data_IF_398464153138
#
_entry.id   IF_398464153138
#
_cell.length_a   1.000
_cell.length_b   1.000
_cell.length_c   1.000
_cell.angle_alpha   90.00
_cell.angle_beta   90.00
_cell.angle_gamma   90.00
#
_symmetry.space_group_name_H-M   'P 1'
#
loop_
_entity.id
_entity.type
_entity.pdbx_description
1 polymer ?
#
# COMPACT_ATOMS: atom_id res chain seq x y z
N UNK A 1 16.43 5.58 -42.30
CA UNK A 1 16.26 4.40 -40.88
C UNK A 1 17.42 5.30 -40.32
N UNK A 2 16.79 5.59 -39.16
CA UNK A 2 17.40 5.98 -37.90
C UNK A 2 18.04 4.75 -37.34
N UNK A 3 18.93 4.05 -36.76
CA UNK A 3 19.35 3.18 -35.66
C UNK A 3 18.96 3.35 -34.78
N UNK A 4 18.52 2.31 -34.11
CA UNK A 4 18.09 2.91 -32.60
C UNK A 4 19.08 2.04 -31.55
N UNK A 5 19.53 3.22 -30.83
CA UNK A 5 20.62 2.03 -29.63
C UNK A 5 20.29 2.29 -28.56
N UNK A 6 19.56 0.93 -28.07
CA UNK A 6 19.04 0.59 -26.88
C UNK A 6 20.07 0.52 -26.14
N UNK A 7 21.27 0.84 -26.12
CA UNK A 7 22.23 0.78 -24.88
C UNK A 7 23.09 2.34 -24.90
N UNK A 8 23.01 3.33 -25.04
CA UNK A 8 23.38 4.51 -25.11
C UNK A 8 24.37 4.51 -23.84
N UNK A 9 23.99 3.90 -22.67
CA UNK A 9 24.80 3.88 -21.75
C UNK A 9 25.33 2.32 -21.46
N UNK A 10 25.09 1.49 -22.45
CA UNK A 10 25.59 -0.43 -21.79
C UNK A 10 24.54 -0.55 -21.15
N UNK A 11 24.74 -1.57 -20.47
CA UNK A 11 23.34 -2.38 -19.43
C UNK A 11 23.48 -1.48 -18.20
N UNK A 12 24.25 -0.38 -18.15
CA UNK A 12 23.57 0.43 -16.77
C UNK A 12 22.22 0.97 -16.45
N UNK A 13 21.76 1.40 -17.50
CA UNK A 13 20.33 2.21 -17.50
C UNK A 13 19.13 1.14 -17.44
N UNK A 14 18.91 -0.09 -17.92
CA UNK A 14 18.08 -1.45 -17.66
C UNK A 14 18.25 -1.63 -16.23
N UNK A 15 19.28 -2.03 -16.04
CA UNK A 15 19.83 -2.57 -14.49
C UNK A 15 19.06 -1.44 -13.53
N UNK A 16 19.13 -0.09 -13.93
CA UNK A 16 18.97 0.89 -12.66
C UNK A 16 17.32 1.15 -12.82
N UNK A 17 16.73 0.51 -14.45
CA UNK A 17 15.07 0.67 -14.64
C UNK A 17 14.91 -0.23 -13.67
N UNK A 18 15.03 -1.46 -13.70
CA UNK A 18 15.10 -2.34 -12.81
C UNK A 18 15.21 -2.47 -11.68
N UNK A 19 16.17 -1.64 -10.81
CA UNK A 19 16.18 -1.94 -9.64
C UNK A 19 15.35 -0.82 -8.86
N UNK A 20 14.64 0.57 -9.54
CA UNK A 20 13.85 0.96 -9.11
C UNK A 20 12.81 1.21 -9.13
N UNK A 21 12.21 -0.52 -10.30
CA UNK A 21 10.91 -0.90 -10.18
C UNK A 21 10.88 -1.98 -8.96
N UNK A 22 11.69 -2.59 -8.42
CA UNK A 22 12.44 -3.54 -7.66
C UNK A 22 11.97 -3.13 -6.08
N UNK A 23 12.31 -1.54 -6.37
CA UNK A 23 12.22 -0.57 -4.60
C UNK A 23 11.32 -0.22 -4.65
N UNK A 24 10.83 0.51 -5.46
CA UNK A 24 9.51 1.06 -5.73
C UNK A 24 8.31 0.04 -5.56
N UNK A 25 8.12 -1.49 -5.83
CA UNK A 25 7.64 -2.64 -5.69
C UNK A 25 8.04 -2.72 -4.24
N UNK A 26 9.06 -3.00 -3.98
CA UNK A 26 9.26 -3.65 -2.45
C UNK A 26 8.72 -2.57 -0.88
N UNK A 27 8.47 -1.38 -1.34
CA UNK A 27 7.67 -0.26 -0.48
C UNK A 27 7.14 -0.62 -0.43
N UNK A 28 6.02 -0.88 -1.76
CA UNK A 28 4.63 -0.51 -2.11
C UNK A 28 4.24 -1.84 -1.60
N UNK A 29 4.35 -2.62 -1.48
CA UNK A 29 4.25 -4.40 -0.76
C UNK A 29 4.07 -4.08 0.44
N UNK A 30 5.37 -3.73 0.93
CA UNK A 30 5.47 -3.01 2.36
C UNK A 30 4.39 -2.15 3.27
N UNK A 31 4.18 -1.45 1.97
CA UNK A 31 3.22 -0.45 2.39
C UNK A 31 1.78 -0.84 2.52
N UNK A 32 1.53 -1.66 1.58
CA UNK A 32 0.03 -2.40 1.09
C UNK A 32 0.16 -3.20 2.22
N UNK A 33 1.08 -4.15 2.55
CA UNK A 33 1.07 -5.12 4.14
C UNK A 33 0.55 -4.36 5.27
N UNK A 34 1.17 -3.36 5.75
CA UNK A 34 0.68 -2.59 6.44
C UNK A 34 -0.14 -1.80 6.71
N UNK A 35 -0.92 -1.25 5.61
CA UNK A 35 -2.17 -1.10 5.28
C UNK A 35 -3.41 -2.17 5.83
N UNK A 36 -3.23 -3.07 5.48
CA UNK A 36 -3.83 -3.94 5.80
C UNK A 36 -4.07 -4.60 7.55
N UNK A 37 -3.38 -4.50 7.85
CA UNK A 37 -2.64 -4.45 9.24
C UNK A 37 -3.17 -3.49 9.96
N UNK A 38 -3.25 -2.22 10.00
CA UNK A 38 -3.63 -1.28 10.41
C UNK A 38 -5.39 -1.64 10.86
N UNK A 39 -5.47 -1.15 12.07
CA UNK A 39 -7.04 -0.95 12.80
C UNK A 39 -7.67 0.19 12.28
N UNK A 40 -7.13 1.62 12.56
CA UNK A 40 -7.30 3.26 12.24
C UNK A 40 -7.39 3.29 10.60
N UNK A 41 -8.82 3.64 10.30
CA UNK A 41 -9.23 3.92 8.83
C UNK A 41 -8.08 4.73 7.88
N UNK A 42 -7.23 5.84 8.90
CA UNK A 42 -6.75 7.59 8.18
C UNK A 42 -5.57 6.66 8.40
N UNK A 43 -4.66 6.32 9.23
CA UNK A 43 -3.24 5.00 8.75
C UNK A 43 -3.73 4.27 7.90
N UNK A 44 -4.86 3.34 7.53
CA UNK A 44 -4.88 2.52 6.46
C UNK A 44 -4.73 3.40 5.23
N UNK A 45 -5.46 4.11 4.55
CA UNK A 45 -5.58 5.46 3.43
C UNK A 45 -4.05 5.53 3.25
N UNK A 46 -3.56 6.47 4.51
CA UNK A 46 -2.24 6.98 4.37
C UNK A 46 -1.35 5.78 3.60
N UNK A 47 -1.45 4.76 4.24
CA UNK A 47 -0.37 4.12 3.57
C UNK A 47 -0.71 3.08 2.22
N UNK A 48 -2.58 3.31 1.76
CA UNK A 48 -2.24 3.12 0.64
C UNK A 48 -1.56 4.01 -0.19
N UNK A 49 -1.69 5.21 0.04
CA UNK A 49 -1.68 6.64 -0.68
C UNK A 49 0.25 6.13 -0.81
N UNK A 50 0.68 6.04 0.50
CA UNK A 50 2.01 5.61 0.42
C UNK A 50 2.39 4.43 -0.57
N UNK A 51 2.01 3.69 -0.75
CA UNK A 51 1.99 2.60 -1.61
C UNK A 51 2.03 2.63 -3.06
N UNK A 52 1.14 3.63 -3.67
CA UNK A 52 0.30 4.10 -4.40
C UNK A 52 1.75 4.94 -4.87
N UNK A 53 2.61 5.76 -4.46
CA UNK A 53 3.59 6.93 -4.86
C UNK A 53 4.47 5.34 -4.81
N UNK A 54 4.74 4.59 -4.60
CA UNK A 54 5.91 3.66 -4.23
C UNK A 54 5.89 3.16 -5.24
N UNK A 55 4.74 2.41 -5.85
CA UNK A 55 4.56 1.47 -6.98
C UNK A 55 4.58 1.92 -8.20
N UNK A 56 3.40 3.11 -8.44
CA UNK A 56 3.47 3.96 -9.61
C UNK A 56 4.10 4.90 -9.75
N UNK A 57 4.82 5.84 -8.62
CA UNK A 57 5.54 6.67 -9.26
C UNK A 57 6.81 6.45 -9.33
N UNK A 58 7.42 5.21 -8.43
CA UNK A 58 9.02 4.88 -8.50
C UNK A 58 8.71 3.58 -8.72
N UNK A 59 7.51 2.37 -8.84
CA UNK A 59 7.98 1.18 -9.43
C UNK A 59 7.84 1.12 -11.19
N UNK A 60 6.75 2.04 -11.69
CA UNK A 60 6.27 2.30 -13.00
C UNK A 60 6.91 3.44 -13.80
N UNK A 61 7.25 4.52 -13.13
CA UNK A 61 7.41 5.83 -13.71
C UNK A 61 8.55 6.50 -13.79
N UNK A 62 9.15 6.29 -12.59
CA UNK A 62 10.91 6.24 -12.42
C UNK A 62 11.41 5.37 -13.21
N UNK A 63 10.89 4.11 -12.86
CA UNK A 63 11.86 2.93 -14.15
C UNK A 63 11.25 3.27 -15.68
N UNK A 64 10.55 3.73 -15.75
CA UNK A 64 9.70 3.80 -17.58
C UNK A 64 11.03 4.99 -18.12
N UNK A 65 10.47 6.31 -17.37
CA UNK A 65 11.83 7.67 -17.76
C UNK A 65 13.37 6.81 -17.35
N UNK A 66 13.64 6.02 -16.59
CA UNK A 66 14.97 5.37 -16.93
C UNK A 66 15.61 4.54 -17.64
N UNK A 67 14.61 3.98 -18.31
CA UNK A 67 14.90 3.05 -19.56
C UNK A 67 14.92 3.86 -20.18
N UNK A 68 14.05 5.16 -20.42
CA UNK A 68 14.22 5.88 -21.95
C UNK A 68 15.10 6.92 -22.09
N UNK A 69 15.76 6.83 -20.89
CA UNK A 69 17.09 7.80 -20.72
C UNK A 69 18.27 6.98 -21.20
N UNK A 70 18.28 6.01 -21.92
CA UNK A 70 18.85 4.88 -21.96
C UNK A 70 18.81 4.56 -23.80
N UNK A 71 18.05 5.64 -24.21
CA UNK A 71 17.56 5.33 -26.26
C UNK A 71 17.91 6.60 -26.36
N UNK A 72 18.59 6.41 -27.53
CA UNK A 72 19.78 7.57 -28.22
C UNK A 72 18.42 7.49 -29.75
N UNK A 73 17.95 8.23 -30.28
CA UNK A 73 17.81 8.52 -31.99
C UNK A 73 18.91 8.93 -32.49
N UNK A 74 19.58 8.00 -33.25
CA UNK A 74 20.45 8.46 -34.26
C UNK A 74 20.05 9.87 -35.25
N UNK A 75 20.51 11.02 -35.46
CA UNK A 75 20.00 12.45 -36.07
C UNK A 75 19.07 13.02 -35.75
N UNK A 76 18.48 12.43 -34.22
CA UNK A 76 17.66 14.09 -34.59
C UNK A 76 18.25 14.37 -32.59
N UNK A 77 18.47 15.08 -31.70
CA UNK A 77 17.76 15.16 -30.75
C UNK A 77 16.95 14.58 -29.25
N UNK A 78 16.77 13.96 -28.44
CA UNK A 78 15.80 13.63 -28.25
C UNK A 78 15.85 14.40 -26.63
N UNK A 79 14.42 15.58 -26.95
CA UNK A 79 13.75 16.03 -25.93
C UNK A 79 12.15 15.61 -25.67
N UNK A 80 11.71 16.39 -24.26
CA UNK A 80 10.66 15.74 -23.80
C UNK A 80 10.21 16.84 -23.22
N UNK A 81 8.72 16.50 -23.57
CA UNK A 81 7.44 17.58 -22.91
C UNK A 81 7.18 16.93 -21.50
N UNK A 82 7.37 18.74 -20.95
CA UNK A 82 7.61 18.69 -19.60
C UNK A 82 5.68 18.17 -19.03
N UNK A 83 4.90 19.23 -19.71
CA UNK A 83 3.34 18.54 -19.09
C UNK A 83 2.93 17.30 -19.79
N UNK A 84 3.50 16.82 -20.58
CA UNK A 84 2.96 15.35 -20.28
C UNK A 84 3.15 14.39 -19.81
N UNK A 85 5.12 14.22 -19.81
CA UNK A 85 5.52 13.90 -18.53
C UNK A 85 5.28 13.98 -17.03
N UNK A 86 4.54 14.83 -16.53
CA UNK A 86 3.96 15.60 -15.76
C UNK A 86 2.66 14.31 -15.60
N UNK A 87 2.19 14.99 -16.87
CA UNK A 87 0.40 14.13 -16.52
C UNK A 87 0.80 12.56 -16.04
N UNK A 88 1.80 11.83 -17.24
CA UNK A 88 1.82 10.40 -17.00
C UNK A 88 2.37 9.96 -15.36
N UNK A 89 3.45 10.72 -14.78
CA UNK A 89 3.53 10.55 -13.50
C UNK A 89 1.97 9.89 -12.50
N UNK A 90 1.10 11.62 -13.10
CA UNK A 90 -0.41 11.35 -12.12
C UNK A 90 -1.14 10.68 -12.64
N UNK A 91 -1.27 9.81 -13.56
CA UNK A 91 -1.59 9.18 -14.18
C UNK A 91 -1.50 7.57 -13.42
N UNK A 92 -0.20 7.54 -13.27
CA UNK A 92 0.63 6.22 -12.55
C UNK A 92 0.07 6.19 -11.40
N UNK A 93 0.38 7.32 -10.55
CA UNK A 93 0.06 7.09 -8.92
C UNK A 93 -1.35 7.30 -9.06
N UNK A 94 -2.24 7.80 -9.59
CA UNK A 94 -3.51 7.23 -9.42
C UNK A 94 -4.11 5.92 -9.85
N UNK A 95 -3.90 5.91 -10.77
CA UNK A 95 -4.28 4.31 -11.35
C UNK A 95 -4.06 3.10 -10.45
N UNK A 96 -2.67 3.38 -10.12
CA UNK A 96 -2.07 2.37 -9.08
C UNK A 96 -3.04 2.29 -7.59
N UNK A 97 -3.06 3.56 -7.35
CA UNK A 97 -3.88 4.01 -5.83
C UNK A 97 -5.00 3.18 -6.08
N UNK A 98 -6.28 3.94 -7.61
CA UNK A 98 -7.22 3.33 -7.65
C UNK A 98 -7.45 1.81 -7.00
N UNK A 99 -6.17 0.85 -7.94
CA UNK A 99 -6.47 -0.60 -7.74
C UNK A 99 -6.00 -0.62 -6.61
N UNK A 100 -5.20 -0.45 -5.63
CA UNK A 100 -4.73 -0.70 -4.68
C UNK A 100 -5.76 -0.56 -3.70
N UNK A 101 -6.64 1.09 -3.56
CA UNK A 101 -7.71 1.30 -2.58
C UNK A 101 -9.28 0.34 -2.71
N UNK A 102 -9.38 -0.31 -3.95
CA UNK A 102 -10.22 -1.34 -4.58
C UNK A 102 -9.88 -2.64 -3.84
N UNK A 103 -8.55 -2.85 -3.91
CA UNK A 103 -7.93 -4.27 -2.99
C UNK A 103 -7.89 -4.16 -1.77
N UNK A 104 -7.86 -2.94 -0.99
CA UNK A 104 -6.77 -3.00 0.25
C UNK A 104 -8.02 -2.31 1.07
N UNK A 105 -8.94 -2.09 0.61
CA UNK A 105 -10.07 -1.69 1.80
C UNK A 105 -11.26 -2.65 2.05
N UNK A 106 -11.19 -2.70 3.23
CA UNK A 106 -12.11 -3.67 3.68
C UNK A 106 -11.34 -5.66 3.57
N UNK A 107 -12.61 -6.45 3.43
CA UNK A 107 -12.52 -7.82 3.59
C UNK A 107 -11.48 -8.29 2.00
N UNK A 108 -10.07 -8.95 2.40
CA UNK A 108 -9.64 -9.07 0.78
C UNK A 108 -10.44 -10.30 0.01
N UNK A 109 -10.65 -10.35 -1.12
CA UNK A 109 -11.61 -10.85 -2.11
C UNK A 109 -10.96 -10.71 -3.29
N UNK A 110 -10.87 -12.57 -4.01
CA UNK A 110 -10.99 -12.42 -5.25
C UNK A 110 -11.00 -11.78 -6.21
N UNK A 111 -12.31 -11.46 -6.26
CA UNK A 111 -13.18 -10.62 -7.06
C UNK A 111 -12.43 -8.93 -7.57
N UNK A 112 -12.14 -8.71 -6.11
CA UNK A 112 -11.80 -6.91 -6.39
C UNK A 112 -10.22 -7.29 -6.92
N UNK A 113 -9.38 -8.17 -7.29
CA UNK A 113 -8.13 -8.31 -8.16
C UNK A 113 -8.35 -8.33 -9.32
N UNK A 114 -9.71 -9.20 -9.73
CA UNK A 114 -10.45 -9.63 -10.76
C UNK A 114 -10.51 -8.42 -11.73
N UNK A 115 -11.11 -7.12 -10.85
CA UNK A 115 -11.69 -6.14 -11.36
C UNK A 115 -10.23 -5.06 -11.22
N UNK A 116 -9.65 -5.11 -10.10
CA UNK A 116 -8.79 -3.63 -9.91
C UNK A 116 -8.02 -4.00 -10.41
N UNK A 117 -7.40 -5.39 -11.33
CA UNK A 117 -5.73 -5.39 -11.88
C UNK A 117 -6.14 -5.05 -13.61
N UNK A 118 -7.39 -5.28 -13.91
CA UNK A 118 -7.54 -5.26 -15.39
C UNK A 118 -7.53 -3.64 -15.74
N UNK A 119 -8.21 -2.95 -14.63
CA UNK A 119 -8.58 -1.31 -14.89
C UNK A 119 -7.00 -0.77 -14.59
N UNK A 120 -6.09 -1.32 -13.51
CA UNK A 120 -4.94 -0.68 -12.97
C UNK A 120 -3.90 -1.13 -14.40
N UNK A 121 -3.92 -2.24 -14.84
CA UNK A 121 -2.87 -3.00 -15.94
C UNK A 121 -3.30 -1.82 -17.08
N UNK A 122 -4.34 -1.64 -17.38
CA UNK A 122 -4.94 -0.70 -18.83
C UNK A 122 -4.01 0.58 -18.75
N UNK A 123 -4.78 0.82 -17.53
CA UNK A 123 -3.83 2.46 -17.18
C UNK A 123 -2.74 2.41 -17.10
N UNK A 124 -1.49 1.18 -16.54
CA UNK A 124 -0.60 1.50 -16.34
C UNK A 124 0.28 1.46 -18.46
N UNK A 125 -0.89 0.58 -18.89
CA UNK A 125 -0.04 0.57 -20.37
C UNK A 125 -0.60 2.30 -21.05
N UNK A 126 -1.73 2.42 -20.42
CA UNK A 126 -2.03 4.14 -21.37
C UNK A 126 -0.60 5.13 -20.67
N UNK A 127 -0.62 4.88 -19.60
CA UNK A 127 0.76 5.97 -18.67
C UNK A 127 2.18 5.60 -19.24
N UNK A 128 2.20 4.24 -19.63
CA UNK A 128 3.63 3.82 -20.56
C UNK A 128 3.56 4.61 -22.24
N UNK A 129 2.22 4.46 -23.18
CA UNK A 129 2.29 5.27 -24.11
C UNK A 129 2.29 7.03 -23.86
N UNK A 130 1.26 7.10 -22.69
CA UNK A 130 1.62 8.86 -22.70
C UNK A 130 3.48 9.22 -22.20
N UNK A 131 3.83 8.03 -21.49
CA UNK A 131 5.22 9.13 -21.34
C UNK A 131 5.71 8.63 -22.81
N UNK A 132 5.67 8.07 -23.52
CA UNK A 132 6.26 8.10 -24.93
C UNK A 132 5.97 9.05 -26.01
N UNK A 133 4.65 9.35 -25.90
CA UNK A 133 4.11 10.84 -26.78
C UNK A 133 4.61 11.94 -26.18
N UNK A 134 5.38 11.96 -24.92
CA UNK A 134 6.32 13.10 -24.59
C UNK A 134 7.11 12.91 -24.87
N UNK A 135 7.92 11.93 -25.62
CA UNK A 135 9.49 12.34 -26.59
C UNK A 135 9.06 13.02 -27.86
N UNK A 136 9.92 13.69 -27.99
CA UNK A 136 9.85 14.75 -29.26
C UNK A 136 10.79 14.54 -30.01
N UNK A 137 11.20 14.47 -30.92
CA UNK A 137 11.99 13.89 -31.89
C UNK A 137 11.80 14.81 -33.39
N UNK A 138 12.76 15.09 -34.81
CA UNK A 138 12.41 15.29 -35.79
C UNK A 138 11.97 14.30 -36.57
N UNK A 139 10.22 13.84 -36.27
CA UNK A 139 9.91 12.53 -36.83
C UNK A 139 8.76 12.22 -36.38
N UNK A 140 8.40 10.97 -36.98
CA UNK A 140 7.02 10.32 -36.54
C UNK A 140 7.69 9.10 -35.75
N UNK A 141 6.54 8.50 -34.56
CA UNK A 141 6.63 7.41 -34.05
C UNK A 141 5.55 6.41 -34.65
N UNK A 142 5.61 5.00 -35.02
CA UNK A 142 4.97 3.96 -35.60
C UNK A 142 4.59 2.71 -35.08
N UNK A 143 3.82 1.98 -34.48
CA UNK A 143 3.46 1.04 -33.51
C UNK A 143 3.32 -0.07 -34.36
N UNK A 144 4.59 -1.25 -33.99
CA UNK A 144 3.47 -2.39 -34.53
C UNK A 144 2.43 -3.02 -33.39
N UNK A 145 1.58 -3.41 -34.34
CA UNK A 145 0.64 -3.66 -33.72
C UNK A 145 0.16 -4.74 -32.89
N UNK A 146 1.08 -5.86 -33.05
CA UNK A 146 1.07 -7.31 -32.61
C UNK A 146 1.57 -7.15 -30.93
N UNK A 147 2.89 -6.13 -31.08
CA UNK A 147 3.91 -6.09 -30.16
C UNK A 147 3.20 -4.66 -28.84
N UNK A 148 2.56 -3.83 -29.75
CA UNK A 148 1.40 -3.28 -29.15
C UNK A 148 0.37 -3.36 -28.23
N UNK A 149 -0.21 -4.56 -28.58
CA UNK A 149 -1.08 -4.96 -28.23
C UNK A 149 -0.62 -6.46 -26.99
N UNK A 150 0.38 -6.75 -27.35
CA UNK A 150 1.11 -7.67 -26.65
C UNK A 150 1.75 -7.36 -25.34
N UNK A 151 2.08 -5.87 -25.02
CA UNK A 151 2.92 -5.09 -23.86
C UNK A 151 1.19 -4.52 -22.84
N UNK A 152 0.14 -4.49 -23.35
CA UNK A 152 -1.27 -4.09 -23.19
C UNK A 152 -1.67 -5.38 -22.26
N UNK A 153 -1.15 -6.45 -23.01
CA UNK A 153 -1.94 -7.62 -22.21
C UNK A 153 -0.84 -8.20 -21.03
N UNK A 154 0.61 -7.88 -21.48
CA UNK A 154 1.41 -7.93 -19.99
C UNK A 154 1.09 -7.27 -19.19
N UNK A 155 0.70 -5.51 -19.46
CA UNK A 155 0.76 -4.64 -18.45
C UNK A 155 -0.41 -5.37 -17.44
N UNK A 156 -1.99 -5.94 -18.48
CA UNK A 156 -3.16 -6.30 -17.05
C UNK A 156 -2.76 -7.40 -16.59
N UNK A 157 -2.27 -8.37 -17.14
CA UNK A 157 -1.35 -9.60 -16.05
C UNK A 157 -0.51 -9.28 -15.10
N UNK A 158 0.37 -8.49 -15.36
CA UNK A 158 1.20 -8.22 -13.86
C UNK A 158 0.92 -7.15 -13.19
N UNK A 159 0.07 -6.01 -13.43
CA UNK A 159 -1.05 -5.36 -12.28
C UNK A 159 -1.76 -6.19 -11.81
N UNK A 160 -2.62 -7.44 -12.30
CA UNK A 160 -3.40 -8.55 -11.65
C UNK A 160 -2.59 -9.20 -10.75
N UNK A 161 -1.36 -9.58 -11.37
CA UNK A 161 -0.95 -10.17 -10.47
C UNK A 161 0.50 -9.57 -8.79
N UNK A 162 0.09 -8.53 -9.37
CA UNK A 162 1.21 -7.81 -8.11
C UNK A 162 -0.16 -6.77 -7.62
N UNK A 163 -1.31 -7.05 -7.66
CA UNK A 163 -2.62 -6.67 -6.45
C UNK A 163 -2.46 -7.93 -6.10
N UNK A 164 -2.81 -8.69 -7.01
CA UNK A 164 -2.80 -10.27 -5.81
C UNK A 164 -2.02 -10.84 -4.69
N UNK A 165 -0.60 -10.19 -5.32
CA UNK A 165 0.66 -10.23 -4.53
C UNK A 165 0.46 -9.64 -3.18
N UNK A 166 -0.43 -8.50 -3.25
CA UNK A 166 -0.79 -7.79 -1.95
C UNK A 166 -1.60 -8.71 -0.85
N UNK A 167 -2.18 -9.64 -1.66
CA UNK A 167 -2.58 -10.68 -0.50
C UNK A 167 -2.45 -11.55 -0.07
N UNK A 168 -1.85 -12.05 -0.75
CA UNK A 168 -0.85 -13.42 -0.58
C UNK A 168 0.05 -13.55 0.49
N UNK A 169 1.13 -12.75 -0.37
CA UNK A 169 2.62 -12.26 0.30
C UNK A 169 2.51 -12.23 1.66
N UNK A 170 3.35 -12.82 2.15
CA UNK A 170 3.94 -12.65 3.65
C UNK A 170 5.36 -12.93 3.76
N UNK A 171 5.63 -12.30 4.89
CA UNK A 171 7.33 -12.43 5.20
C UNK A 171 8.21 -11.94 4.44
N UNK A 172 9.13 -12.02 5.22
CA UNK A 172 10.52 -10.75 3.98
C UNK A 172 10.79 -11.66 3.13
N UNK A 173 11.24 -12.60 3.05
CA UNK A 173 11.86 -13.25 1.83
C UNK A 173 10.45 -13.64 0.72
N UNK A 174 9.52 -13.71 0.97
CA UNK A 174 8.02 -13.89 -0.03
C UNK A 174 8.07 -12.31 -0.53
N UNK A 175 8.31 -11.43 0.36
CA UNK A 175 7.94 -9.81 -0.39
C UNK A 175 9.18 -9.27 -0.98
N UNK A 176 10.42 -9.82 -0.86
CA UNK A 176 11.49 -9.79 -2.03
C UNK A 176 11.32 -10.18 -2.98
N UNK A 177 10.66 -12.00 -3.34
CA UNK A 177 10.67 -12.54 -4.56
C UNK A 177 9.87 -11.78 -5.27
N UNK A 178 8.47 -11.20 -4.51
CA UNK A 178 7.74 -10.41 -5.22
C UNK A 178 7.72 -9.46 -5.34
N UNK A 179 8.83 -8.87 -5.54
CA UNK A 179 9.62 -6.98 -5.85
C UNK A 179 10.23 -7.51 -7.40
N UNK A 180 10.59 -8.55 -6.83
CA UNK A 180 11.75 -9.19 -7.75
C UNK A 180 10.99 -9.37 -9.23
N UNK A 181 9.99 -10.37 -8.50
CA UNK A 181 8.97 -10.85 -10.17
C UNK A 181 8.04 -9.45 -10.44
N UNK A 182 7.78 -8.51 -9.61
CA UNK A 182 7.06 -7.12 -10.20
C UNK A 182 7.53 -6.63 -11.02
N UNK A 183 9.22 -6.44 -10.73
CA UNK A 183 10.01 -5.54 -11.40
C UNK A 183 10.22 -6.48 -12.96
N UNK A 184 10.71 -7.45 -12.77
CA UNK A 184 11.00 -8.02 -14.35
C UNK A 184 9.57 -7.66 -15.19
N UNK A 185 8.41 -7.53 -14.45
CA UNK A 185 6.99 -7.64 -14.53
C UNK A 185 6.94 -6.39 -16.00
N UNK A 186 7.04 -5.21 -15.01
CA UNK A 186 7.43 -4.02 -15.44
C UNK A 186 7.80 -4.16 -16.56
N UNK A 187 9.39 -3.98 -16.06
CA UNK A 187 10.46 -4.06 -17.25
C UNK A 187 9.69 -5.18 -18.38
N UNK A 188 9.25 -5.72 -18.85
CA UNK A 188 9.19 -6.61 -19.89
C UNK A 188 8.11 -6.20 -20.38
N UNK A 189 6.99 -5.18 -20.13
CA UNK A 189 6.20 -4.55 -20.60
C UNK A 189 6.71 -3.54 -21.17
N UNK A 190 7.48 -2.91 -20.56
CA UNK A 190 8.12 -1.77 -21.12
C UNK A 190 8.90 -2.20 -22.07
N UNK A 191 9.67 -2.96 -22.04
CA UNK A 191 10.68 -3.10 -23.38
C UNK A 191 9.60 -3.88 -24.57
N UNK A 192 9.03 -4.38 -24.21
CA UNK A 192 8.27 -4.83 -25.48
C UNK A 192 7.13 -3.47 -25.73
N UNK A 193 7.00 -2.79 -25.79
CA UNK A 193 6.33 -1.33 -25.81
C UNK A 193 7.73 -0.64 -26.96
N UNK A 194 8.70 -1.16 -26.30
CA UNK A 194 9.71 -0.14 -26.62
C UNK A 194 10.00 -0.94 -28.04
N UNK A 195 10.02 -2.14 -28.30
CA UNK A 195 10.12 -2.92 -28.94
C UNK A 195 8.94 -3.01 -30.47
N UNK A 196 8.09 -2.95 -30.11
CA UNK A 196 7.23 -1.86 -31.39
C UNK A 196 6.92 -0.85 -31.95
N UNK A 197 7.94 0.04 -31.48
CA UNK A 197 8.25 1.22 -32.08
C UNK A 197 8.85 1.19 -33.04
N UNK A 198 9.13 2.28 -34.27
CA UNK A 198 9.66 2.35 -34.87
C UNK A 198 9.64 4.08 -35.35
N UNK A 199 11.02 4.33 -35.61
CA UNK A 199 11.11 5.64 -35.94
C UNK A 199 11.44 6.29 -37.06
N UNK A 200 10.80 7.11 -37.74
CA UNK A 200 11.09 7.61 -39.36
C UNK A 200 10.99 8.92 -39.06
N UNK A 201 12.33 9.56 -39.32
CA UNK A 201 13.06 10.56 -39.43
C UNK A 201 12.32 11.50 -40.57
N UNK A 202 12.48 12.56 -40.39
CA UNK A 202 12.27 13.73 -41.14
C UNK A 202 13.33 14.33 -42.06
N UNK A 203 13.65 15.20 -42.94
CA UNK A 203 14.45 15.24 -43.85
C UNK A 203 14.60 16.85 -43.34
N UNK A 204 13.84 17.58 -42.92
CA UNK A 204 13.88 18.85 -42.50
C UNK A 204 14.41 19.05 -41.03
N UNK A 205 15.27 19.81 -40.88
CA UNK A 205 16.19 19.81 -39.78
C UNK A 205 15.31 21.54 -38.90
N UNK A 206 14.10 21.17 -38.54
CA UNK A 206 13.91 21.98 -37.10
C UNK A 206 14.10 21.81 -36.15
N UNK A 207 14.12 23.24 -35.10
CA UNK A 207 14.49 22.91 -33.80
C UNK A 207 13.11 22.33 -32.94
N UNK A 208 13.56 20.91 -32.31
CA UNK A 208 12.80 20.31 -31.51
C UNK A 208 12.57 20.84 -30.42
N UNK A 209 11.48 21.31 -29.94
CA UNK A 209 10.71 21.90 -28.71
C UNK A 209 11.08 21.21 -27.72
N UNK A 210 10.72 21.55 -26.09
CA UNK A 210 10.89 20.46 -24.85
C UNK A 210 12.29 20.73 -24.53
N UNK A 211 12.57 19.94 -23.59
CA UNK A 211 13.38 20.04 -22.99
C UNK A 211 15.00 18.77 -22.61
N UNK A 212 16.46 18.84 -22.46
CA UNK A 212 16.98 17.93 -22.52
C UNK A 212 16.87 16.75 -21.71
N UNK A 213 17.55 15.55 -22.17
CA UNK A 213 16.96 13.89 -21.11
C UNK A 213 17.83 14.73 -19.39
N UNK A 214 19.03 15.37 -19.67
CA UNK A 214 19.83 15.39 -18.76
C UNK A 214 19.25 16.09 -17.53
N UNK A 215 17.84 17.35 -18.09
CA UNK A 215 17.45 18.22 -16.86
C UNK A 215 16.29 17.61 -16.09
N UNK A 216 15.99 16.04 -16.64
CA UNK A 216 15.23 14.97 -15.59
C UNK A 216 16.46 14.17 -15.02
N UNK A 217 17.51 14.61 -14.94
CA UNK A 217 18.47 13.32 -14.37
C UNK A 217 18.38 13.13 -12.55
N UNK A 218 18.21 15.00 -12.42
CA UNK A 218 18.77 15.31 -11.16
C UNK A 218 17.03 15.56 -10.42
N UNK A 219 16.31 15.93 -10.28
CA UNK A 219 15.01 15.80 -10.40
C UNK A 219 14.58 13.92 -9.59
N UNK A 220 14.69 13.35 -10.98
CA UNK A 220 14.73 11.64 -10.59
C UNK A 220 15.48 11.45 -9.25
N UNK A 221 17.00 11.68 -9.54
CA UNK A 221 17.84 11.15 -8.24
C UNK A 221 17.18 11.71 -7.00
N UNK A 222 17.00 12.56 -7.06
CA UNK A 222 16.34 13.09 -6.01
C UNK A 222 14.65 12.09 -5.36
N UNK A 223 14.01 12.16 -6.57
CA UNK A 223 13.02 11.37 -6.14
C UNK A 223 13.48 9.68 -5.58
N UNK A 224 14.44 9.34 -6.00
CA UNK A 224 15.08 7.98 -5.73
C UNK A 224 15.59 7.96 -4.61
N UNK A 225 16.12 8.96 -4.48
CA UNK A 225 17.22 9.26 -2.64
C UNK A 225 15.82 9.46 -1.41
N UNK A 226 14.57 9.89 -1.49
CA UNK A 226 13.53 10.17 -0.56
C UNK A 226 13.05 8.69 -0.69
N UNK A 227 12.75 7.93 -2.21
CA UNK A 227 12.01 6.63 -1.94
C UNK A 227 13.11 5.47 -0.75
N UNK A 228 14.47 5.48 -1.04
CA UNK A 228 15.17 4.86 -0.58
C UNK A 228 15.65 5.28 0.88
N UNK A 229 15.46 6.40 1.19
CA UNK A 229 15.18 7.17 2.65
C UNK A 229 13.64 6.60 2.96
N UNK A 230 12.46 6.71 2.40
CA UNK A 230 11.15 5.75 3.12
C UNK A 230 11.23 4.42 3.03
N UNK A 231 11.84 3.71 2.52
CA UNK A 231 12.52 2.17 2.60
C UNK A 231 13.05 1.61 3.64
N UNK A 232 13.81 2.79 3.79
CA UNK A 232 14.65 2.57 5.60
C UNK A 232 14.23 2.69 6.34
N UNK A 233 13.68 3.71 6.17
CA UNK A 233 12.36 4.05 7.64
C UNK A 233 11.12 3.54 7.60
N UNK A 234 10.79 2.65 6.22
CA UNK A 234 9.57 1.34 6.97
C UNK A 234 10.59 -0.03 7.61
N UNK A 235 11.61 0.09 7.02
CA UNK A 235 12.25 -1.62 7.94
C UNK A 235 12.94 -0.87 8.88
N UNK A 236 13.33 0.11 9.34
CA UNK A 236 13.53 0.62 10.86
C UNK A 236 12.61 0.57 11.46
N UNK A 237 10.76 1.13 11.16
CA UNK A 237 9.73 1.01 12.24
C UNK A 237 9.36 -0.28 12.38
N UNK A 238 10.13 -1.79 11.56
CA UNK A 238 9.88 -3.20 12.16
C UNK A 238 10.40 -3.32 13.52
N UNK A 239 9.54 -3.56 14.24
CA UNK A 239 9.53 -4.02 15.64
C UNK A 239 11.09 -5.10 16.00
N UNK A 240 12.08 -5.03 16.11
CA UNK A 240 12.75 -6.29 16.19
C UNK A 240 12.38 -7.07 17.15
N UNK A 241 12.83 -8.72 16.83
CA UNK A 241 12.01 -9.60 17.31
C UNK A 241 12.63 -9.65 18.93
N UNK A 242 13.34 -8.87 19.54
CA UNK A 242 14.06 -7.81 20.85
C UNK A 242 12.93 -7.28 21.09
N UNK A 243 12.24 -6.17 20.57
CA UNK A 243 11.32 -5.53 20.95
C UNK A 243 9.64 -5.66 21.32
N UNK A 244 9.54 -6.79 19.84
CA UNK A 244 8.36 -7.72 20.56
C UNK A 244 7.98 -8.48 21.46
N UNK A 245 9.74 -9.34 21.59
CA UNK A 245 9.50 -9.67 23.03
C UNK A 245 9.43 -9.07 24.25
N UNK A 246 10.33 -8.47 24.23
CA UNK A 246 10.36 -6.67 25.12
C UNK A 246 8.50 -6.35 25.27
N UNK A 247 8.37 -6.04 24.56
CA UNK A 247 6.86 -5.49 24.58
C UNK A 247 5.87 -6.60 25.28
N UNK A 248 6.47 -7.82 24.46
CA UNK A 248 5.23 -8.89 25.30
C UNK A 248 5.59 -9.21 26.36
N UNK A 249 6.56 -9.08 27.10
CA UNK A 249 7.36 -9.51 28.29
C UNK A 249 6.63 -7.91 29.39
N UNK A 250 6.48 -7.18 28.97
CA UNK A 250 5.66 -5.80 29.75
C UNK A 250 4.56 -6.48 29.47
N UNK A 251 3.35 -6.61 28.66
CA UNK A 251 2.52 -6.99 28.63
C UNK A 251 2.18 -8.32 29.47
N UNK A 252 2.49 -9.19 29.44
CA UNK A 252 2.64 -10.29 30.17
C UNK A 252 2.62 -9.87 31.78
N UNK A 253 3.33 -8.83 32.15
CA UNK A 253 3.90 -8.42 33.63
C UNK A 253 3.17 -7.31 33.88
N UNK A 254 1.89 -6.63 32.87
CA UNK A 254 0.97 -5.93 33.10
C UNK A 254 -0.11 -6.88 33.60
N UNK A 255 -0.04 -7.88 32.78
CA UNK A 255 -1.86 -7.89 33.17
C UNK A 255 -1.77 -9.25 34.34
N UNK A 256 -0.17 -10.08 34.50
CA UNK A 256 -0.41 -10.66 36.24
C UNK A 256 -0.15 -9.55 37.31
N UNK A 257 0.00 -8.52 36.88
CA UNK A 257 0.06 -7.70 38.39
C UNK A 257 -1.46 -7.08 38.24
N UNK A 258 -2.46 -7.22 36.93
CA UNK A 258 -3.70 -6.60 37.12
C UNK A 258 -4.55 -7.87 37.83
N UNK A 259 -3.85 -8.90 37.43
CA UNK A 259 -4.43 -10.47 38.02
C UNK A 259 -4.42 -10.43 39.65
N UNK A 260 -3.38 -10.36 40.41
CA UNK A 260 -2.98 -10.20 41.59
C UNK A 260 -3.68 -8.84 42.36
N UNK A 261 -3.89 -8.05 41.42
CA UNK A 261 -4.81 -6.76 42.21
C UNK A 261 -6.32 -6.77 42.69
N UNK A 262 -6.66 -7.55 41.08
CA UNK A 262 -8.08 -8.39 41.57
C UNK A 262 -8.28 -9.41 42.32
N UNK A 263 -7.59 -10.44 42.76
CA UNK A 263 -7.75 -11.71 43.68
C UNK A 263 -7.33 -10.61 45.11
N UNK A 264 -6.61 -9.34 45.61
CA UNK A 264 -6.54 -9.29 46.38
C UNK A 264 -7.61 -7.60 47.15
N UNK A 265 -8.08 -7.39 45.59
CA UNK A 265 -9.68 -6.92 46.03
C UNK A 265 -11.28 -7.73 46.44
N UNK A 266 -10.46 -8.84 45.59
CA UNK A 266 -11.76 -9.90 45.93
C UNK A 266 -11.71 -10.57 46.83
N UNK A 267 -10.82 -10.81 47.93
CA UNK A 267 -10.55 -11.18 49.75
C UNK A 267 -10.92 -9.75 50.43
N UNK A 268 -10.91 -8.63 50.21
CA UNK A 268 -11.09 -7.46 51.27
C UNK A 268 -12.56 -7.45 51.81
N UNK A 269 -13.33 -7.78 51.00
CA UNK A 269 -14.55 -8.41 51.74
C UNK A 269 -15.48 -9.42 52.35
N UNK A 270 -14.69 -10.36 52.58
CA UNK A 270 -14.62 -11.65 53.58
C UNK A 270 -14.55 -11.93 54.46
N UNK A 271 -14.61 -10.83 55.59
CA UNK A 271 -14.26 -11.01 56.99
C UNK A 271 -15.58 -10.50 58.07
N UNK A 272 -15.53 -11.34 58.96
CA UNK A 272 -15.79 -11.82 59.92
C UNK A 272 -17.44 -11.40 60.16
N UNK A 273 -17.56 -12.77 60.84
CA UNK A 273 -18.51 -12.47 62.54
C UNK A 273 -18.11 -14.14 62.91
N UNK A 274 -17.74 -14.38 64.15
CA UNK A 274 -16.95 -15.30 65.11
C UNK A 274 -18.22 -14.66 66.59
N UNK A 275 -18.83 -15.72 67.32
CA UNK A 275 -19.23 -15.29 68.43
C UNK A 275 -20.17 -17.05 68.61
N UNK A 276 -19.57 -17.64 70.01
CA UNK A 276 -19.79 -18.78 70.35
C UNK A 276 -20.79 -18.57 71.63
N UNK A 277 -21.65 -19.84 71.75
CA UNK A 277 -22.75 -19.65 73.08
C UNK A 277 -23.09 -21.33 72.72
N UNK A 278 -22.64 -22.56 73.29
CA UNK A 278 -23.05 -23.80 74.58
C UNK A 278 -24.59 -24.44 73.93
N UNK A 279 -24.80 -25.65 73.95
CA UNK A 279 -24.95 -26.37 73.58
C UNK A 279 -26.69 -27.04 73.94
N UNK A 280 -27.02 -28.21 72.75
CA UNK A 280 -28.25 -29.32 73.06
C UNK A 280 -30.10 -28.93 73.19
N UNK A 281 -30.40 -30.13 73.05
CA UNK A 281 -30.73 -30.58 71.62
C UNK A 281 -32.29 -30.88 71.24
N UNK A 282 -32.07 -32.18 70.20
CA UNK A 282 -33.33 -32.65 69.92
C UNK A 282 -33.80 -32.34 68.13
N UNK A 283 -33.70 -33.46 67.17
CA UNK A 283 -35.54 -33.40 66.61
C UNK A 283 -35.20 -33.41 65.21
N UNK A 284 -35.26 -34.42 64.36
CA UNK A 284 -36.18 -34.19 63.53
C UNK A 284 -35.75 -33.91 61.97
N UNK A 285 -35.62 -34.78 60.82
CA UNK A 285 -35.82 -35.14 59.44
C UNK A 285 -36.80 -34.34 58.85
N UNK A 286 -36.02 -33.78 57.59
CA UNK A 286 -36.34 -33.35 56.69
C UNK A 286 -36.14 -31.89 55.38
N UNK A 287 -36.07 -32.05 54.04
CA UNK A 287 -35.30 -31.48 53.05
C UNK A 287 -36.36 -30.98 52.75
N UNK A 288 -36.44 -29.42 52.56
CA UNK A 288 -36.92 -28.56 51.13
C UNK A 288 -36.30 -27.56 50.91
N UNK A 289 -35.94 -27.08 49.43
CA UNK A 289 -35.09 -25.83 49.20
C UNK A 289 -36.28 -24.68 49.33
N UNK A 290 -35.39 -23.28 49.84
CA UNK A 290 -36.03 -22.04 49.49
C UNK A 290 -35.40 -21.25 48.19
N UNK A 291 -36.80 -21.13 47.50
CA UNK A 291 -36.82 -20.05 46.49
C UNK A 291 -35.87 -18.65 46.46
N UNK A 292 -35.30 -18.30 45.58
CA UNK A 292 -33.87 -17.00 45.40
C UNK A 292 -35.46 -15.94 44.59
N UNK A 293 -35.64 -15.06 44.99
CA UNK A 293 -36.48 -13.73 44.35
C UNK A 293 -35.59 -12.84 43.19
N UNK A 294 -36.01 -12.76 42.16
CA UNK A 294 -35.39 -12.05 40.57
C UNK A 294 -35.28 -10.74 40.97
N UNK A 295 -33.71 -9.90 41.13
CA UNK A 295 -33.72 -8.64 41.47
C UNK A 295 -32.69 -8.27 40.75
N UNK A 296 -32.56 -8.41 38.87
CA UNK A 296 -31.98 -7.59 37.56
C UNK A 296 -32.44 -6.95 37.04
N UNK A 297 -33.77 -6.28 37.07
CA UNK A 297 -34.59 -5.11 36.11
C UNK A 297 -34.05 -4.21 36.36
N UNK A 298 -33.96 -3.45 37.61
CA UNK A 298 -34.24 -1.97 38.29
C UNK A 298 -32.71 -1.26 37.38
N UNK A 299 -31.85 -1.51 37.59
CA UNK A 299 -30.66 -1.17 37.33
C UNK A 299 -30.06 -0.73 35.63
N UNK A 300 -30.44 -1.43 35.18
CA UNK A 300 -30.39 -1.35 33.46
C UNK A 300 -31.69 -0.13 32.72
N UNK A 301 -32.64 0.33 33.58
CA UNK A 301 -33.82 0.98 33.57
C UNK A 301 -33.59 2.69 33.57
N UNK A 302 -32.40 2.39 34.55
CA UNK A 302 -31.90 3.92 35.23
C UNK A 302 -30.83 4.55 34.33
N UNK A 303 -30.04 3.69 33.54
CA UNK A 303 -29.42 3.86 32.64
C UNK A 303 -29.75 4.69 31.64
N UNK A 304 -30.74 4.06 30.91
CA UNK A 304 -30.91 4.08 29.42
C UNK A 304 -32.13 5.51 29.32
N UNK A 305 -32.68 5.97 30.79
CA UNK A 305 -33.59 7.32 30.94
C UNK A 305 -32.85 8.11 31.02
N UNK A 306 -31.06 8.25 31.43
CA UNK A 306 -30.36 9.13 32.08
C UNK A 306 -29.37 9.56 30.58
N UNK A 307 -29.52 8.71 29.36
CA UNK A 307 -28.89 8.77 28.12
C UNK A 307 -30.12 9.58 26.95
N UNK A 308 -31.41 9.64 28.01
CA UNK A 308 -32.04 9.90 26.95
C UNK A 308 -32.49 11.81 26.89
N UNK A 309 -32.48 11.92 28.37
CA UNK A 309 -32.45 13.37 28.67
C UNK A 309 -30.99 13.77 28.25
N UNK A 310 -29.93 13.43 27.90
CA UNK A 310 -28.51 14.39 27.29
C UNK A 310 -28.68 14.59 25.94
N UNK A 311 -29.32 14.55 25.39
CA UNK A 311 -29.32 14.64 24.13
C UNK A 311 -30.20 15.59 23.28
N UNK A 312 -31.50 15.95 24.79
CA UNK A 312 -32.29 16.67 24.19
C UNK A 312 -31.88 18.35 24.69
N UNK A 313 -31.15 18.71 25.69
CA UNK A 313 -30.61 19.90 25.37
C UNK A 313 -29.02 20.21 24.89
N UNK A 314 -28.43 19.33 24.11
CA UNK A 314 -27.49 19.51 23.42
C UNK A 314 -27.84 20.28 21.92
N UNK A 315 -29.66 19.93 21.76
CA UNK A 315 -29.93 21.08 20.44
C UNK A 315 -30.74 21.91 20.90
N UNK A 316 -30.81 22.31 21.93
CA UNK A 316 -31.24 23.61 22.26
C UNK A 316 -30.10 24.88 22.36
N UNK A 317 -28.93 24.11 22.45
CA UNK A 317 -27.48 24.74 22.54
C UNK A 317 -27.07 25.50 21.25
N UNK A 318 -27.41 25.07 20.43
CA UNK A 318 -26.95 24.95 18.74
C UNK A 318 -28.17 25.77 18.04
N UNK A 319 -29.49 26.20 18.41
CA UNK A 319 -30.71 27.24 17.78
C UNK A 319 -30.40 29.16 17.82
N UNK A 320 -29.30 29.08 17.89
CA UNK A 320 -29.36 31.08 18.51
C UNK A 320 -27.84 31.51 17.64
#
# INVERSE_FOLDING_TARGET
MGQLHHFTYGAITPIFAYAMSFLGSLLGLVSTARARAATDTRRRAWLLVLAAWSIGGTGIWVMHFMAMVGFSVTGSPLRYDVPITVASFFIAVVTVGIGLFIVGLGKPKLWKVLVGGPITGVSVAFMHYTGMAAMQINGTFEYDNNLYLASYAIAVVAATVALWFTIVVRGIPATLAAAAVMGVAVCGMHYTGMAAMHVHLDQAVEPVPGVDVNWFLAPIVLFVLVVVIALASAVMAVPSEREQAEAKAVHDKIASGQAIRNASSGSAFGGSTTSGGTPSPAGGAGANAPTYPNGGGKAAQAFAARAANGISDARRQRGR
#
